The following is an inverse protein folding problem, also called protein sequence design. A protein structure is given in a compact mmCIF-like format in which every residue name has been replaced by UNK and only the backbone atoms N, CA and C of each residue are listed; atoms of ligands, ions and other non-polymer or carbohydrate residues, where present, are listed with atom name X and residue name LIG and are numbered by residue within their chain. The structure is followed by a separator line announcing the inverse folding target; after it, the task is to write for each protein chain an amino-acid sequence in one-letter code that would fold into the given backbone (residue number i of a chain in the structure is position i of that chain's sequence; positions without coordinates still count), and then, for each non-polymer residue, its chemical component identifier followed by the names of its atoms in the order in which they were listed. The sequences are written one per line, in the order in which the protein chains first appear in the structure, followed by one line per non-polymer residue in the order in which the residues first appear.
data_IF_476245571649
#
_entry.id   IF_476245571649
#
_cell.length_a   1.000
_cell.length_b   1.000
_cell.length_c   1.000
_cell.angle_alpha   90.00
_cell.angle_beta   90.00
_cell.angle_gamma   90.00
#
_symmetry.space_group_name_H-M   'P 1'
#
loop_
_entity.id
_entity.type
_entity.pdbx_description
1 polymer ?
#
# COMPACT_ATOMS: atom_id res chain seq x y z
N UNK A 1 6.77 13.06 2.41
CA UNK A 1 5.70 13.89 2.32
C UNK A 1 4.64 13.48 3.47
N UNK A 2 3.94 12.24 2.62
CA UNK A 2 2.51 12.16 3.47
C UNK A 2 3.45 11.00 4.90
N UNK A 3 2.37 10.74 5.65
CA UNK A 3 2.79 9.57 6.58
C UNK A 3 1.85 8.09 6.15
N UNK A 4 2.25 8.08 4.64
CA UNK A 4 1.61 6.30 4.08
C UNK A 4 2.91 6.02 3.18
N UNK A 5 3.51 4.94 3.90
CA UNK A 5 4.36 4.47 3.03
C UNK A 5 3.99 3.07 2.60
N UNK A 6 4.73 2.95 1.81
CA UNK A 6 4.67 2.02 0.37
C UNK A 6 4.81 0.76 0.65
N UNK A 7 3.97 -0.82 0.71
CA UNK A 7 4.07 -1.80 1.25
C UNK A 7 5.14 -2.36 -0.58
N UNK A 8 3.83 -2.69 -1.45
CA UNK A 8 4.33 -2.68 -2.88
C UNK A 8 3.39 -2.13 -3.59
N UNK A 9 4.07 -2.10 -4.97
CA UNK A 9 3.10 -1.87 -6.12
C UNK A 9 3.78 -2.38 -7.56
N UNK A 10 2.37 -2.35 -8.14
CA UNK A 10 2.61 -2.82 -9.75
C UNK A 10 2.31 -1.50 -10.46
N UNK A 11 2.82 -1.13 -11.32
CA UNK A 11 2.46 -0.07 -12.76
C UNK A 11 1.93 -1.00 -13.92
N UNK A 12 1.17 -1.09 -14.45
CA UNK A 12 0.50 -1.75 -15.61
C UNK A 12 0.22 -0.72 -16.70
N UNK A 13 -0.04 -1.00 -18.20
CA UNK A 13 -0.13 -0.28 -19.28
C UNK A 13 -1.99 0.31 -19.35
N UNK A 14 -2.80 -0.19 -17.71
CA UNK A 14 -4.13 0.06 -17.97
C UNK A 14 -4.47 0.52 -16.43
N UNK A 15 -3.90 -0.05 -15.54
CA UNK A 15 -4.45 0.13 -13.99
C UNK A 15 -3.06 -0.13 -13.25
N UNK A 16 -3.12 0.53 -12.13
CA UNK A 16 -1.45 0.80 -10.91
C UNK A 16 -2.32 0.09 -9.74
N UNK A 17 -2.06 -0.99 -9.32
CA UNK A 17 -1.98 -1.54 -7.75
C UNK A 17 -0.88 -1.06 -6.58
N UNK A 18 -1.26 -0.28 -5.89
CA UNK A 18 -0.65 -0.17 -4.57
C UNK A 18 -1.06 -0.52 -3.30
N UNK A 19 -0.53 -1.00 -2.36
CA UNK A 19 -0.37 -1.66 -1.16
C UNK A 19 0.44 -0.50 0.13
N UNK A 20 -0.64 -0.34 0.92
CA UNK A 20 -0.27 1.34 1.47
C UNK A 20 -0.35 0.75 2.97
N UNK A 21 0.67 1.67 3.97
CA UNK A 21 0.25 1.70 5.12
C UNK A 21 0.50 2.98 5.86
N UNK A 22 -1.16 3.06 6.31
CA UNK A 22 -1.23 4.46 6.57
C UNK A 22 -0.33 4.76 8.50
N UNK A 23 0.15 5.41 8.39
CA UNK A 23 1.09 6.21 9.97
C UNK A 23 0.15 7.42 10.35
N UNK A 24 -1.02 7.06 11.15
CA UNK A 24 -1.45 8.15 11.67
C UNK A 24 -1.23 8.86 12.63
N UNK A 25 -0.32 8.01 13.49
CA UNK A 25 0.30 8.56 15.03
C UNK A 25 2.04 9.44 14.60
N UNK A 26 2.36 9.06 13.24
CA UNK A 26 3.45 9.83 12.90
C UNK A 26 3.03 11.13 12.44
N UNK A 27 1.89 11.18 11.81
CA UNK A 27 1.23 12.07 11.41
C UNK A 27 0.66 13.27 12.83
N UNK A 28 0.13 12.57 13.47
CA UNK A 28 -0.37 13.66 14.72
C UNK A 28 0.99 14.06 15.72
N UNK A 29 1.99 12.87 14.98
CA UNK A 29 3.15 13.60 16.04
C UNK A 29 4.01 14.80 15.45
N UNK A 30 3.38 15.30 14.39
CA UNK A 30 3.86 16.39 13.90
C UNK A 30 3.55 17.71 14.65
N UNK A 31 4.64 18.90 14.16
CA UNK A 31 4.30 20.33 14.53
C UNK A 31 3.66 20.64 13.59
N UNK A 32 3.04 22.07 13.96
CA UNK A 32 2.07 22.68 12.81
C UNK A 32 3.38 23.16 11.18
N UNK A 33 4.27 23.38 11.78
CA UNK A 33 5.33 23.52 10.44
C UNK A 33 6.20 22.27 10.09
N UNK A 34 6.23 21.19 10.40
CA UNK A 34 6.23 19.99 10.02
C UNK A 34 5.08 19.61 8.58
N UNK A 35 3.89 20.35 9.59
CA UNK A 35 2.71 19.22 8.82
C UNK A 35 2.57 20.52 7.80
N UNK A 36 3.03 21.98 7.44
CA UNK A 36 2.86 22.59 6.43
C UNK A 36 4.18 22.80 5.55
N UNK A 37 4.84 22.51 5.75
CA UNK A 37 6.42 22.12 5.32
C UNK A 37 6.06 21.21 4.21
N UNK A 38 5.26 19.62 5.05
CA UNK A 38 5.14 18.81 4.12
C UNK A 38 4.08 19.03 3.00
N UNK A 39 3.33 19.67 3.05
CA UNK A 39 2.00 19.99 2.35
C UNK A 39 2.76 20.65 1.35
N UNK A 40 3.71 21.44 1.44
CA UNK A 40 4.37 22.69 0.51
C UNK A 40 5.40 21.92 -0.51
N UNK A 41 5.62 20.14 -0.31
CA UNK A 41 6.57 19.89 -0.75
C UNK A 41 5.54 18.98 -1.74
N UNK A 42 4.19 19.12 -1.92
CA UNK A 42 3.05 18.40 -2.76
C UNK A 42 1.97 19.47 -3.34
N UNK A 43 1.84 20.71 -2.80
CA UNK A 43 0.93 21.77 -3.05
C UNK A 43 1.65 22.93 -3.08
N UNK A 44 1.26 24.21 -3.81
CA UNK A 44 1.58 25.20 -3.32
C UNK A 44 1.35 26.32 -2.33
N UNK A 45 0.45 25.26 -1.39
CA UNK A 45 0.24 26.24 -0.22
C UNK A 45 -0.46 27.39 -0.81
N UNK A 46 -1.11 28.21 0.21
CA UNK A 46 -1.81 29.53 0.19
C UNK A 46 -1.07 30.84 1.56
N UNK A 47 -1.69 32.13 1.01
CA UNK A 47 -1.12 32.94 1.71
C UNK A 47 -0.68 32.82 3.31
N UNK A 48 -1.46 32.76 3.87
CA UNK A 48 -1.17 32.44 5.64
C UNK A 48 0.16 31.18 5.52
N UNK A 49 -0.34 30.45 5.04
CA UNK A 49 0.63 29.23 4.91
C UNK A 49 2.12 29.45 4.88
N UNK A 50 1.87 30.31 3.75
CA UNK A 50 3.45 31.16 2.84
C UNK A 50 4.19 32.35 3.86
N UNK A 51 3.62 32.85 4.24
CA UNK A 51 3.68 33.78 5.12
C UNK A 51 4.27 33.49 6.56
N UNK A 52 3.13 31.70 7.11
CA UNK A 52 3.53 31.08 8.12
C UNK A 52 5.19 30.71 7.90
N UNK A 53 5.79 30.23 6.99
CA UNK A 53 7.26 29.63 6.47
C UNK A 53 8.12 31.01 6.57
N UNK A 54 7.89 31.72 5.98
CA UNK A 54 9.03 32.94 5.84
C UNK A 54 9.23 33.50 7.29
N UNK A 55 9.63 33.34 8.32
CA UNK A 55 9.96 34.25 9.59
C UNK A 55 10.33 35.31 9.43
N UNK A 56 10.59 36.01 8.55
CA UNK A 56 10.37 38.02 8.28
C UNK A 56 8.62 38.35 8.63
N UNK A 57 7.90 37.32 7.85
CA UNK A 57 6.83 37.63 7.42
C UNK A 57 5.82 37.17 8.95
N UNK A 58 6.33 36.13 9.31
CA UNK A 58 5.63 35.15 10.20
C UNK A 58 5.75 36.12 11.63
N UNK A 59 6.56 37.25 12.03
CA UNK A 59 6.42 37.98 13.01
C UNK A 59 5.26 39.31 12.91
N UNK A 60 5.21 39.30 11.97
CA UNK A 60 3.68 40.36 12.23
C UNK A 60 2.44 40.21 11.52
N UNK A 61 2.88 38.41 11.90
CA UNK A 61 1.16 37.85 11.76
C UNK A 61 -0.08 37.84 13.08
N UNK A 62 -0.80 38.80 13.05
CA UNK A 62 -1.74 39.12 14.25
C UNK A 62 -2.44 37.57 15.08
N UNK A 63 -3.22 37.52 15.25
CA UNK A 63 -3.50 36.21 16.45
C UNK A 63 -4.75 35.86 15.33
N UNK A 64 -5.46 36.32 15.17
CA UNK A 64 -6.57 35.73 14.04
C UNK A 64 -5.64 34.99 12.87
N UNK A 65 -5.12 35.71 12.40
CA UNK A 65 -4.28 34.90 10.96
C UNK A 65 -3.32 33.73 11.86
N UNK A 66 -2.46 34.03 12.76
CA UNK A 66 -1.79 32.32 13.89
C UNK A 66 -3.02 31.11 13.56
N UNK A 67 -4.07 31.58 14.68
CA UNK A 67 -5.47 31.02 14.61
C UNK A 67 -5.50 29.94 13.28
N UNK A 68 -6.13 30.92 11.88
CA UNK A 68 -6.21 30.33 11.19
C UNK A 68 -4.94 29.31 10.71
N UNK A 69 -3.82 29.33 10.36
CA UNK A 69 -2.80 28.21 9.82
C UNK A 69 -2.80 27.44 10.91
N UNK A 70 -2.92 27.53 12.64
CA UNK A 70 -3.61 26.34 13.10
C UNK A 70 -4.58 25.23 12.80
N UNK A 71 -5.70 25.79 12.36
CA UNK A 71 -6.51 25.37 11.69
C UNK A 71 -6.16 24.56 10.83
N UNK A 72 -5.98 25.53 9.25
CA UNK A 72 -5.42 24.94 8.23
C UNK A 72 -4.24 23.75 8.14
N UNK A 73 -3.33 24.01 9.22
CA UNK A 73 -2.50 22.91 9.63
C UNK A 73 -2.88 21.45 10.16
N UNK A 74 -4.43 21.52 11.09
CA UNK A 74 -5.22 20.47 11.75
C UNK A 74 -5.58 20.13 10.46
N UNK A 75 -6.25 20.85 9.23
CA UNK A 75 -6.80 19.79 8.38
C UNK A 75 -5.66 19.43 7.55
N UNK A 76 -4.61 20.30 7.22
CA UNK A 76 -3.28 19.49 6.44
C UNK A 76 -3.14 18.42 6.74
N UNK A 77 -2.96 18.03 8.30
CA UNK A 77 -2.33 16.58 9.01
C UNK A 77 -3.63 15.62 8.56
N UNK A 78 -4.38 15.78 8.61
CA UNK A 78 -5.75 14.85 8.21
C UNK A 78 -5.28 14.48 6.86
N UNK A 79 -5.34 15.20 6.00
CA UNK A 79 -5.16 14.84 4.46
C UNK A 79 -3.75 14.31 4.70
N UNK A 80 -2.60 14.38 5.12
CA UNK A 80 -1.70 13.82 4.84
C UNK A 80 -1.51 12.06 5.68
N UNK A 81 -2.21 11.92 5.73
CA UNK A 81 -2.56 10.61 6.40
C UNK A 81 -3.82 9.66 6.03
N UNK A 82 -4.33 10.00 4.79
CA UNK A 82 -5.80 10.26 3.79
C UNK A 82 -5.17 9.07 2.67
N UNK A 83 -5.56 8.31 2.19
CA UNK A 83 -5.82 7.98 1.38
C UNK A 83 -5.75 8.21 0.13
N UNK A 84 -7.47 8.83 0.03
CA UNK A 84 -8.55 9.74 -0.64
C UNK A 84 -7.25 11.02 -1.35
N UNK A 85 -6.83 11.39 -0.20
CA UNK A 85 -5.71 12.65 -1.04
C UNK A 85 -4.20 12.28 -1.39
N UNK A 86 -3.79 11.36 -1.11
CA UNK A 86 -2.61 10.88 -1.62
C UNK A 86 -2.71 10.20 -3.11
N UNK A 87 -3.99 9.52 -3.48
CA UNK A 87 -4.87 9.12 -4.56
C UNK A 87 -5.00 10.28 -5.70
N UNK A 88 -5.45 11.41 -4.94
CA UNK A 88 -5.57 12.21 -5.84
C UNK A 88 -4.86 13.34 -5.94
N UNK A 89 -3.76 13.05 -5.58
CA UNK A 89 -2.24 13.99 -5.76
C UNK A 89 -1.69 12.98 -6.69
N UNK A 90 -1.44 11.69 -6.63
CA UNK A 90 -0.88 10.59 -7.20
C UNK A 90 -1.40 10.91 -8.61
N UNK A 91 -2.84 10.71 -9.05
CA UNK A 91 -3.01 10.66 -10.28
C UNK A 91 -3.70 11.92 -11.05
N UNK A 92 -3.36 12.79 -10.51
CA UNK A 92 -3.61 14.45 -11.38
C UNK A 92 -2.77 14.50 -11.89
N UNK A 93 -1.16 14.83 -11.59
CA UNK A 93 -0.37 14.95 -11.96
C UNK A 93 -0.03 13.86 -13.62
N UNK A 94 0.14 12.65 -13.26
CA UNK A 94 -0.45 11.57 -14.45
C UNK A 94 -0.96 12.07 -15.28
N UNK A 95 -2.39 12.03 -15.21
CA UNK A 95 -3.75 12.55 -15.77
C UNK A 95 -3.22 13.33 -16.86
N UNK A 96 -2.72 14.44 -16.21
CA UNK A 96 -2.20 15.68 -16.69
C UNK A 96 -0.85 15.48 -18.07
N UNK A 97 -0.03 14.70 -17.29
CA UNK A 97 1.40 14.37 -18.53
C UNK A 97 0.99 13.60 -19.56
N UNK A 98 0.00 12.70 -19.32
CA UNK A 98 -0.69 11.47 -20.46
C UNK A 98 -0.76 12.22 -21.65
N UNK A 99 -2.83 13.05 -21.07
CA UNK A 99 -3.59 14.08 -21.87
C UNK A 99 -2.30 14.66 -22.91
N UNK A 100 -1.04 15.51 -22.07
CA UNK A 100 -0.05 16.42 -23.08
C UNK A 100 1.00 15.24 -23.94
N UNK A 101 0.76 14.32 -23.80
CA UNK A 101 1.72 13.69 -23.89
C UNK A 101 1.19 12.99 -25.62
N UNK A 102 0.06 12.78 -25.42
CA UNK A 102 -1.25 12.01 -26.05
C UNK A 102 -1.64 13.54 -27.19
N UNK A 103 -2.02 14.81 -26.89
CA UNK A 103 -2.06 16.02 -27.32
C UNK A 103 -4.10 15.94 -27.02
N UNK A 104 -4.11 15.63 -26.11
CA UNK A 104 -5.64 15.39 -26.11
C UNK A 104 -6.19 15.84 -24.40
N UNK A 105 -7.56 15.59 -24.66
CA UNK A 105 -8.03 16.04 -23.31
C UNK A 105 -9.13 15.16 -22.52
N UNK A 106 -9.53 15.02 -21.54
CA UNK A 106 -10.77 14.62 -20.56
C UNK A 106 -10.23 13.40 -19.24
N UNK A 107 -11.11 12.48 -19.02
CA UNK A 107 -10.31 11.95 -18.01
C UNK A 107 -9.33 10.78 -18.38
N UNK A 108 -8.67 10.72 -17.65
CA UNK A 108 -7.70 9.82 -17.38
C UNK A 108 -7.57 8.12 -16.99
N UNK A 109 -8.23 8.74 -15.92
CA UNK A 109 -8.89 7.28 -14.95
C UNK A 109 -9.99 7.03 -14.74
N UNK A 110 -10.16 6.07 -14.14
CA UNK A 110 -11.71 5.61 -13.82
C UNK A 110 -12.00 6.27 -12.66
N UNK A 111 -12.99 6.54 -12.33
CA UNK A 111 -14.15 7.57 -11.28
C UNK A 111 -13.36 6.89 -10.03
N UNK A 112 -13.70 6.62 -9.53
CA UNK A 112 -13.40 5.93 -8.13
C UNK A 112 -11.89 4.85 -8.40
N UNK A 113 -11.22 5.00 -7.41
CA UNK A 113 -10.57 3.78 -7.23
C UNK A 113 -11.20 2.58 -6.33
N UNK A 114 -10.65 1.80 -6.36
CA UNK A 114 -11.22 0.31 -5.38
C UNK A 114 -9.59 0.60 -4.07
N UNK A 115 -10.47 0.60 -2.39
CA UNK A 115 -10.37 0.38 -1.85
C UNK A 115 -9.97 -1.04 -0.40
N UNK A 116 -9.59 -1.65 -0.23
CA UNK A 116 -9.86 -2.75 0.33
C UNK A 116 -8.67 -3.17 2.21
N UNK A 117 -9.15 -3.14 2.96
CA UNK A 117 -8.30 -2.91 4.15
C UNK A 117 -8.08 -4.61 4.59
N UNK A 118 -6.46 -4.38 4.68
CA UNK A 118 -5.75 -5.64 4.77
C UNK A 118 -5.80 -6.14 6.61
N UNK A 119 -6.09 -7.03 6.92
CA UNK A 119 -6.64 -7.13 8.27
C UNK A 119 -5.84 -7.86 9.19
N UNK A 120 -5.14 -8.58 9.17
CA UNK A 120 -3.83 -10.12 9.27
C UNK A 120 -2.56 -9.67 8.17
N UNK A 121 -1.65 -10.50 8.77
CA UNK A 121 -0.42 -10.78 8.20
C UNK A 121 -0.78 -11.30 6.95
N UNK A 122 -1.54 -12.67 6.95
CA UNK A 122 -1.74 -13.47 6.23
C UNK A 122 -2.43 -12.48 4.64
N UNK A 123 -2.98 -11.85 5.28
CA UNK A 123 -4.25 -10.54 4.07
C UNK A 123 -2.86 -10.02 3.60
N UNK A 124 -2.21 -9.53 4.31
CA UNK A 124 -0.79 -8.31 3.88
C UNK A 124 -0.36 -8.87 2.86
N UNK A 125 0.56 -10.19 3.28
CA UNK A 125 1.40 -10.82 2.47
C UNK A 125 1.10 -11.30 0.86
N UNK A 126 0.01 -12.26 1.09
CA UNK A 126 -0.68 -12.38 0.17
C UNK A 126 -1.49 -11.07 -0.90
N UNK A 127 -1.77 -10.17 -0.57
CA UNK A 127 -1.72 -9.19 -1.52
C UNK A 127 -0.50 -8.57 -1.56
N UNK A 128 0.66 -8.16 -0.91
CA UNK A 128 1.67 -7.82 -1.89
C UNK A 128 1.89 -8.61 -2.39
N UNK A 129 1.88 -10.28 -2.70
CA UNK A 129 2.28 -10.88 -3.14
C UNK A 129 1.57 -11.10 -4.58
N UNK A 130 0.23 -10.84 -5.08
CA UNK A 130 -0.82 -10.64 -5.72
C UNK A 130 -0.56 -9.34 -7.01
N UNK A 131 0.20 -8.26 -5.39
CA UNK A 131 0.17 -7.38 -6.68
C UNK A 131 1.59 -7.23 -7.53
N UNK A 132 2.76 -7.67 -6.66
CA UNK A 132 4.05 -7.84 -7.24
C UNK A 132 4.39 -8.73 -8.16
N UNK A 133 3.48 -9.95 -8.32
CA UNK A 133 3.09 -11.05 -9.64
C UNK A 133 1.82 -10.47 -10.85
N UNK A 134 1.30 -9.32 -10.54
CA UNK A 134 0.39 -8.60 -11.39
C UNK A 134 0.81 -8.56 -12.69
N UNK A 135 2.22 -8.91 -13.21
CA UNK A 135 3.13 -8.46 -14.89
C UNK A 135 2.58 -9.89 -14.58
N UNK A 136 3.20 -10.77 -14.01
CA UNK A 136 3.40 -11.95 -14.73
C UNK A 136 2.56 -12.83 -15.18
N UNK A 137 1.19 -12.39 -13.69
CA UNK A 137 -0.17 -13.26 -14.49
C UNK A 137 -0.61 -12.63 -15.29
N UNK A 138 -0.48 -11.33 -16.12
CA UNK A 138 -1.02 -10.91 -17.26
C UNK A 138 -0.03 -11.58 -18.31
N UNK A 139 1.04 -12.05 -17.91
CA UNK A 139 1.64 -12.25 -19.59
C UNK A 139 2.98 -11.70 -20.02
N UNK A 140 2.98 -10.48 -19.02
CA UNK A 140 3.53 -9.16 -19.45
C UNK A 140 4.72 -9.44 -19.31
N UNK A 141 5.38 -10.04 -18.11
CA UNK A 141 7.09 -10.45 -17.84
C UNK A 141 6.82 -12.09 -17.45
N UNK A 142 7.65 -12.75 -17.66
CA UNK A 142 8.17 -14.13 -17.25
C UNK A 142 8.89 -14.42 -15.80
N UNK A 143 9.20 -13.40 -15.22
CA UNK A 143 9.52 -13.40 -13.80
C UNK A 143 9.42 -12.08 -12.88
N UNK A 144 9.53 -12.04 -12.00
CA UNK A 144 9.49 -10.89 -11.02
C UNK A 144 10.52 -9.95 -11.21
N UNK A 145 11.68 -10.24 -11.67
CA UNK A 145 12.72 -9.62 -11.82
C UNK A 145 12.68 -8.69 -13.22
N UNK A 146 11.69 -9.45 -14.24
CA UNK A 146 11.53 -9.02 -15.63
C UNK A 146 10.58 -7.82 -15.33
N UNK A 147 9.34 -7.99 -14.46
CA UNK A 147 8.64 -6.88 -14.24
C UNK A 147 8.72 -5.50 -14.20
N UNK A 148 9.13 -4.70 -15.01
CA UNK A 148 9.86 -3.36 -15.18
C UNK A 148 9.10 -2.47 -14.11
N UNK A 149 8.08 -2.37 -13.71
CA UNK A 149 7.52 -1.19 -12.50
C UNK A 149 6.84 -1.48 -11.50
N UNK A 150 7.70 -2.66 -10.80
CA UNK A 150 6.70 -3.44 -9.49
C UNK A 150 7.74 -3.13 -8.47
N UNK A 151 7.01 -3.33 -7.26
CA UNK A 151 8.22 -3.09 -6.21
C UNK A 151 9.08 -4.12 -6.01
N UNK A 152 8.52 -5.50 -5.90
CA UNK A 152 9.44 -6.68 -6.23
C UNK A 152 10.63 -6.87 -6.84
N UNK A 153 10.60 -6.13 -8.09
CA UNK A 153 11.97 -5.47 -8.61
C UNK A 153 12.69 -4.48 -8.14
N UNK A 154 12.40 -4.06 -7.74
CA UNK A 154 13.00 -2.64 -6.80
C UNK A 154 13.63 -3.48 -5.63
N UNK A 155 12.67 -4.27 -4.96
CA UNK A 155 13.65 -5.00 -3.63
C UNK A 155 14.88 -5.58 -3.71
N UNK A 156 14.35 -6.40 -5.48
CA UNK A 156 15.51 -8.50 -5.52
C UNK A 156 16.60 -6.95 -6.03
N UNK A 157 16.67 -6.02 -6.61
CA UNK A 157 17.92 -5.32 -7.41
C UNK A 157 18.59 -4.32 -6.15
N UNK A 158 18.22 -4.13 -4.83
CA UNK A 158 18.62 -3.43 -4.05
C UNK A 158 19.31 -4.69 -2.79
N UNK A 159 18.61 -5.92 -2.87
CA UNK A 159 19.23 -6.64 -2.44
C UNK A 159 19.97 -7.38 -2.81
N UNK A 160 20.49 -7.67 -4.01
CA UNK A 160 22.08 -7.71 -4.71
C UNK A 160 22.62 -7.01 -3.90
N UNK A 161 22.83 -5.58 -3.82
CA UNK A 161 23.37 -4.78 -3.03
C UNK A 161 23.28 -4.87 -1.69
N UNK A 162 23.01 -6.04 -0.85
CA UNK A 162 22.55 -6.14 0.35
C UNK A 162 22.34 -4.68 1.05
N UNK A 163 21.15 -4.19 0.53
CA UNK A 163 20.12 -3.16 1.22
C UNK A 163 18.60 -3.60 1.06
N UNK A 164 17.91 -2.94 1.35
CA UNK A 164 16.64 -2.60 1.08
C UNK A 164 16.17 -1.01 0.80
N UNK A 165 15.59 -0.73 0.23
CA UNK A 165 14.88 0.87 -0.86
C UNK A 165 14.09 1.47 -0.10
N UNK A 166 14.61 2.71 0.30
CA UNK A 166 14.37 3.51 1.24
C UNK A 166 12.88 4.23 0.67
N UNK A 167 12.45 3.78 -0.87
CA UNK A 167 10.94 4.57 -1.31
C UNK A 167 10.31 3.15 -0.26
N UNK A 168 10.39 2.12 -0.17
CA UNK A 168 9.34 1.26 0.11
C UNK A 168 9.50 0.67 1.65
N UNK A 169 8.33 0.39 2.36
CA UNK A 169 8.59 -0.04 3.97
C UNK A 169 9.49 -1.13 3.93
N UNK A 170 10.55 -1.07 4.83
CA UNK A 170 11.55 -2.43 5.07
C UNK A 170 10.40 -3.07 5.55
N UNK A 171 11.36 -4.66 5.43
CA UNK A 171 10.97 -5.94 5.99
C UNK A 171 11.87 -5.50 7.43
N UNK A 172 10.98 -6.23 8.37
CA UNK A 172 11.81 -6.38 9.69
C UNK A 172 11.69 -7.81 10.40
N UNK A 173 11.15 -8.60 9.92
CA UNK A 173 11.20 -9.94 9.74
C UNK A 173 10.10 -10.04 11.20
N UNK A 174 10.59 -11.29 12.07
CA UNK A 174 8.96 -11.61 12.56
C UNK A 174 9.50 -11.03 14.06
N UNK A 175 9.57 -9.82 14.54
CA UNK A 175 9.55 -9.67 16.56
C UNK A 175 8.92 -10.17 16.79
N UNK A 176 9.11 -11.24 18.01
CA UNK A 176 7.85 -11.30 19.02
C UNK A 176 7.29 -10.14 20.26
N UNK A 177 8.50 -9.18 20.36
CA UNK A 177 8.41 -8.04 21.31
C UNK A 177 9.05 -6.75 20.53
N UNK A 178 8.49 -5.43 21.31
CA UNK A 178 9.68 -4.51 20.49
C UNK A 178 9.61 -4.03 18.76
N UNK A 179 8.20 -4.85 18.31
CA UNK A 179 8.63 -4.68 16.65
C UNK A 179 8.76 -3.32 16.23
N UNK A 180 9.67 -2.94 15.64
CA UNK A 180 10.28 -1.90 15.16
C UNK A 180 9.54 -1.26 13.54
N UNK A 181 8.84 -0.19 13.38
CA UNK A 181 8.50 0.03 12.41
C UNK A 181 9.07 -0.18 11.02
N UNK A 182 7.73 -1.30 10.40
CA UNK A 182 8.01 -2.19 8.93
C UNK A 182 6.90 -3.12 9.08
N UNK A 183 7.38 -3.99 7.89
CA UNK A 183 6.19 -5.20 7.22
C UNK A 183 7.04 -6.39 8.28
N UNK A 184 5.79 -6.91 8.83
CA UNK A 184 6.08 -8.14 9.95
C UNK A 184 6.78 -8.99 9.05
N UNK A 185 7.70 -9.12 8.12
CA UNK A 185 7.51 -10.53 7.59
C UNK A 185 9.23 -10.49 7.44
N UNK A 186 10.09 -11.72 7.48
CA UNK A 186 11.13 -12.05 6.85
C UNK A 186 11.57 -11.69 5.42
N UNK A 187 12.43 -10.66 5.21
CA UNK A 187 12.60 -10.43 3.74
C UNK A 187 12.90 -11.91 2.31
N UNK A 188 13.45 -12.38 3.20
CA UNK A 188 14.21 -13.63 2.12
C UNK A 188 13.07 -14.26 1.75
N UNK A 189 12.02 -14.52 2.75
CA UNK A 189 10.87 -15.89 3.19
C UNK A 189 10.30 -15.12 2.16
N UNK A 190 9.89 -13.87 1.86
CA UNK A 190 9.06 -13.15 0.98
C UNK A 190 9.73 -13.33 -0.67
N UNK A 191 10.61 -13.41 -0.60
CA UNK A 191 11.64 -13.46 -1.98
C UNK A 191 10.90 -14.43 -2.47
N UNK A 192 11.22 -15.74 -1.99
CA UNK A 192 11.12 -17.01 -1.92
C UNK A 192 9.42 -17.27 -2.15
N UNK A 193 8.78 -16.82 -1.61
CA UNK A 193 7.20 -17.17 -1.81
C UNK A 193 6.89 -16.66 -2.93
N UNK A 194 7.56 -15.02 -3.09
CA UNK A 194 7.45 -14.49 -4.56
C UNK A 194 7.55 -15.43 -5.95
N UNK A 195 8.65 -15.65 -5.46
CA UNK A 195 9.62 -16.45 -6.71
C UNK A 195 8.72 -17.97 -7.17
N UNK A 196 8.27 -18.80 -5.93
CA UNK A 196 8.08 -20.01 -6.66
C UNK A 196 6.76 -19.99 -6.69
N UNK A 197 6.02 -19.04 -5.72
CA UNK A 197 4.55 -18.70 -6.45
C UNK A 197 4.18 -17.91 -7.83
N UNK A 198 5.19 -17.47 -8.48
CA UNK A 198 5.18 -17.22 -9.71
C UNK A 198 5.66 -18.34 -10.55
N UNK A 199 6.72 -19.05 -10.26
CA UNK A 199 6.55 -20.27 -11.11
C UNK A 199 5.34 -20.93 -11.33
N UNK A 200 5.09 -20.87 -9.83
CA UNK A 200 3.49 -22.19 -10.10
C UNK A 200 2.61 -21.76 -10.76
N UNK A 201 2.38 -20.51 -11.18
CA UNK A 201 1.46 -19.86 -11.80
C UNK A 201 1.28 -19.84 -13.21
N UNK A 202 2.36 -20.29 -13.95
CA UNK A 202 3.19 -20.14 -15.17
C UNK A 202 2.33 -21.59 -16.19
N UNK A 203 2.04 -21.52 -17.22
CA UNK A 203 1.12 -22.09 -17.85
C UNK A 203 -0.23 -22.43 -17.48
N UNK A 204 -0.94 -21.92 -17.05
CA UNK A 204 -2.39 -22.14 -16.39
C UNK A 204 -2.73 -23.24 -15.61
N UNK A 205 -1.29 -23.76 -15.48
CA UNK A 205 -1.89 -25.04 -14.71
C UNK A 205 -0.84 -24.34 -13.63
N UNK A 206 -1.68 -24.88 -11.91
CA UNK A 206 -1.28 -24.83 -10.55
C UNK A 206 -0.37 -25.49 -10.12
N UNK A 207 1.14 -25.66 -10.33
CA UNK A 207 2.11 -26.04 -10.05
C UNK A 207 2.15 -25.91 -8.37
N UNK A 208 3.46 -27.05 -7.63
CA UNK A 208 3.21 -26.71 -6.68
C UNK A 208 4.63 -25.92 -6.09
N UNK A 209 4.40 -25.24 -4.94
CA UNK A 209 5.49 -24.28 -4.21
C UNK A 209 6.45 -25.52 -3.58
N UNK A 210 7.72 -25.45 -3.19
CA UNK A 210 8.51 -26.12 -2.18
C UNK A 210 8.16 -26.44 -0.76
N UNK A 211 8.97 -27.42 -0.34
CA UNK A 211 8.08 -27.95 1.23
C UNK A 211 9.00 -26.50 2.31
N UNK A 212 9.68 -25.80 1.97
CA UNK A 212 10.00 -24.41 2.57
C UNK A 212 9.23 -23.08 2.60
N UNK A 213 8.82 -23.04 1.19
CA UNK A 213 7.91 -22.43 1.04
C UNK A 213 6.38 -22.65 1.62
N UNK A 214 6.23 -23.99 1.80
CA UNK A 214 4.97 -24.80 2.37
C UNK A 214 4.79 -24.54 3.72
N UNK A 215 6.31 -24.56 4.02
CA UNK A 215 5.93 -23.72 5.58
C UNK A 215 6.17 -22.92 6.02
N UNK A 216 6.22 -21.84 5.05
CA UNK A 216 6.32 -20.40 5.53
C UNK A 216 4.74 -19.98 5.15
N UNK A 217 4.43 -20.56 4.15
CA UNK A 217 2.85 -20.39 4.50
C UNK A 217 1.71 -21.01 5.18
N UNK A 218 2.36 -22.17 6.20
CA UNK A 218 1.81 -22.55 7.20
C UNK A 218 1.52 -21.93 8.28
N UNK A 219 2.92 -21.26 8.72
CA UNK A 219 3.05 -20.15 9.86
C UNK A 219 2.25 -18.91 9.17
N UNK A 220 1.93 -18.80 8.16
CA UNK A 220 0.75 -17.75 8.02
C UNK A 220 -0.79 -18.25 8.27
N UNK A 221 -0.84 -19.47 8.55
CA UNK A 221 -2.47 -20.54 8.83
C UNK A 221 -2.94 -20.51 7.81
N UNK A 222 -1.96 -20.49 6.40
CA UNK A 222 -2.84 -21.01 5.02
C UNK A 222 -2.69 -22.69 4.61
N UNK A 223 -3.03 -22.72 3.98
CA UNK A 223 -2.83 -23.96 3.23
C UNK A 223 -1.99 -23.64 1.94
N UNK A 224 -0.93 -24.73 1.00
CA UNK A 224 -0.50 -24.37 -0.10
C UNK A 224 -1.94 -23.68 -1.00
N UNK A 225 -2.78 -24.23 -1.11
CA UNK A 225 -3.83 -24.26 -2.16
C UNK A 225 -4.57 -22.72 -2.12
N UNK A 226 -4.56 -22.92 -0.57
CA UNK A 226 -5.61 -21.83 -0.37
C UNK A 226 -4.34 -20.44 -0.76
N UNK A 227 -3.31 -20.61 -0.43
CA UNK A 227 -2.55 -19.46 -0.52
C UNK A 227 -2.01 -18.68 -2.26
N UNK A 228 -2.10 -20.36 -3.29
CA UNK A 228 -1.85 -19.77 -4.33
C UNK A 228 -2.93 -19.45 -5.01
N UNK A 229 -4.48 -19.77 -4.52
CA UNK A 229 -5.86 -19.29 -4.60
C UNK A 229 -5.71 -17.68 -4.51
N UNK A 230 -5.28 -17.36 -3.10
CA UNK A 230 -5.37 -15.87 -2.92
C UNK A 230 -4.31 -15.11 -3.86
N UNK A 231 -3.32 -15.83 -3.99
CA UNK A 231 -1.95 -14.56 -4.30
C UNK A 231 -2.66 -14.71 -6.20
N UNK A 232 -3.49 -15.36 -6.72
CA UNK A 232 -4.00 -15.29 -8.12
C UNK A 232 -5.53 -14.47 -8.56
N UNK A 233 -6.43 -14.77 -7.37
CA UNK A 233 -7.84 -14.37 -7.77
C UNK A 233 -7.92 -13.68 -6.71
N UNK A 234 -6.74 -12.86 -5.97
CA UNK A 234 -7.37 -12.14 -4.35
C UNK A 234 -8.72 -11.12 -4.73
N UNK A 235 -8.77 -9.85 -5.73
CA UNK A 235 -9.66 -9.25 -6.04
C UNK A 235 -11.24 -10.05 -6.48
N UNK A 236 -10.64 -11.24 -7.09
CA UNK A 236 -12.11 -11.95 -7.65
C UNK A 236 -13.04 -12.87 -5.95
N UNK A 237 -12.28 -12.67 -5.17
CA UNK A 237 -12.85 -13.47 -4.00
C UNK A 237 -12.86 -12.35 -2.77
N UNK A 238 -12.41 -10.95 -3.15
CA UNK A 238 -12.87 -10.44 -2.09
C UNK A 238 -12.88 -8.75 -2.64
N UNK A 239 -14.02 -8.33 -2.51
CA UNK A 239 -14.56 -7.09 -2.75
C UNK A 239 -14.42 -5.70 -1.88
N UNK A 240 -14.05 -6.37 -0.65
CA UNK A 240 -13.71 -5.16 0.65
C UNK A 240 -12.87 -5.72 1.79
N UNK A 241 -12.69 -5.82 2.60
CA UNK A 241 -11.97 -6.07 3.59
C UNK A 241 -11.60 -7.61 3.44
N UNK A 242 -10.09 -7.81 3.87
CA UNK A 242 -9.33 -9.39 3.40
C UNK A 242 -8.50 -9.28 5.04
N UNK A 243 -9.28 -10.22 5.49
CA UNK A 243 -8.45 -11.35 6.67
C UNK A 243 -9.46 -12.20 7.40
N UNK A 244 -9.08 -12.72 8.64
CA UNK A 244 -10.01 -13.70 9.26
C UNK A 244 -11.09 -13.38 9.75
N UNK A 245 -12.12 -14.24 9.49
CA UNK A 245 -13.39 -13.94 10.00
C UNK A 245 -13.57 -12.64 11.42
N UNK A 246 -12.80 -13.12 12.45
CA UNK A 246 -13.04 -12.37 13.73
C UNK A 246 -12.83 -10.93 13.53
N UNK A 247 -11.75 -10.84 12.65
CA UNK A 247 -11.18 -9.52 12.05
C UNK A 247 -12.08 -8.63 11.07
N UNK A 248 -13.03 -9.35 10.51
CA UNK A 248 -13.75 -8.77 9.98
C UNK A 248 -14.88 -8.30 10.41
N UNK A 249 -15.13 -9.44 11.35
CA UNK A 249 -16.67 -8.73 12.58
C UNK A 249 -16.30 -7.48 12.91
N UNK A 250 -14.71 -7.41 13.98
CA UNK A 250 -14.33 -6.24 14.72
C UNK A 250 -14.77 -5.28 13.40
N UNK A 251 -13.87 -5.57 12.17
CA UNK A 251 -13.49 -3.96 11.31
C UNK A 251 -15.02 -3.89 10.67
N UNK A 252 -15.89 -4.51 10.86
CA UNK A 252 -17.67 -3.88 10.25
C UNK A 252 -18.13 -3.35 11.23
N UNK A 253 -18.26 -3.62 12.24
CA UNK A 253 -18.63 -2.91 13.53
C UNK A 253 -17.94 -2.09 14.15
N UNK A 254 -16.65 -1.64 13.85
CA UNK A 254 -15.72 -0.31 14.03
C UNK A 254 -16.32 0.69 13.18
N UNK A 255 -16.34 0.31 11.92
CA UNK A 255 -17.46 1.31 10.59
C UNK A 255 -18.86 1.24 10.45
N UNK A 256 -19.43 0.45 11.65
CA UNK A 256 -20.63 1.16 11.84
C UNK A 256 -21.74 -0.07 10.39
N UNK A 257 -20.76 -0.86 9.97
CA UNK A 257 -21.84 -1.73 8.95
C UNK A 257 -22.12 -3.04 9.65
N UNK A 258 -23.70 -3.16 9.95
CA UNK A 258 -24.50 -4.19 10.16
C UNK A 258 -24.56 -5.30 9.27
N UNK A 259 -23.92 -5.33 8.26
CA UNK A 259 -23.98 -6.86 7.41
C UNK A 259 -22.15 -7.35 7.38
N UNK A 260 -21.59 -7.94 7.56
CA UNK A 260 -20.13 -8.34 7.73
C UNK A 260 -20.16 -9.18 6.38
N UNK A 261 -19.55 -8.50 4.78
CA UNK A 261 -19.04 -9.22 3.96
C UNK A 261 -17.95 -9.93 3.92
N UNK A 262 -17.76 -11.36 3.23
CA UNK A 262 -16.39 -11.64 2.98
C UNK A 262 -16.49 -12.76 4.04
N UNK A 263 -17.48 -13.30 4.85
CA UNK A 263 -17.10 -14.12 5.68
C UNK A 263 -16.93 -15.77 5.38
N UNK A 264 -17.79 -16.22 4.20
CA UNK A 264 -17.70 -17.35 3.32
C UNK A 264 -16.53 -17.29 3.12
N UNK A 265 -15.58 -16.79 2.01
CA UNK A 265 -14.25 -16.43 1.51
C UNK A 265 -13.43 -16.51 2.63
N UNK A 266 -13.68 -15.42 3.55
CA UNK A 266 -12.56 -15.56 4.86
C UNK A 266 -12.40 -17.09 5.89
N UNK A 267 -13.46 -17.53 5.56
CA UNK A 267 -13.62 -18.81 6.15
C UNK A 267 -13.38 -19.97 5.48
N UNK A 268 -12.94 -20.37 4.12
CA UNK A 268 -12.26 -21.14 3.36
C UNK A 268 -11.33 -20.53 2.70
N UNK A 269 -10.72 -19.50 3.10
CA UNK A 269 -9.46 -19.78 2.25
C UNK A 269 -8.10 -18.65 3.30
N UNK A 270 -8.61 -18.14 4.54
CA UNK A 270 -7.64 -17.74 5.28
C UNK A 270 -8.13 -18.44 6.77
N UNK A 271 -9.24 -19.49 6.75
CA UNK A 271 -9.18 -20.16 8.68
C UNK A 271 -8.71 -22.03 8.11
N UNK A 272 -7.93 -22.29 6.74
CA UNK A 272 -7.71 -23.68 6.55
C UNK A 272 -6.52 -23.72 6.62
N UNK A 273 -6.06 -24.09 8.37
CA UNK A 273 -5.08 -25.04 8.46
C UNK A 273 -5.09 -25.60 9.61
#
# INVERSE_FOLDING_TARGET
MFAIDICAYAVMSNHTHVVLHVDEDKAKGWSQEEVITRWHQVCKGNYLSNTWIDENQRSHMDKAQVKAVARIAEEWRKRLHDISWFMRLLNEPIARKANEEDGCTGRFWEGRFKSQALLDEAALVACMAYVDLNPVRAGIATTPETSAYTSIKKRAKAAKSSYQPTSLLPFVGNPRANMPKGLPFVFTDYLLLVDETGRAMRDGKWGRISDNARNIVARLGLSEENWLELTGHLEQHFSGAIGKEHLLREYHQHIGQQRTHGISTSRRLLNAA
#
